data_IF_497428806215
#
_entry.id   IF_497428806215
#
_cell.length_a   1.000
_cell.length_b   1.000
_cell.length_c   1.000
_cell.angle_alpha   90.00
_cell.angle_beta   90.00
_cell.angle_gamma   90.00
#
_symmetry.space_group_name_H-M   'P 1'
#
loop_
_entity.id
_entity.type
_entity.pdbx_description
1 polymer ?
#
# COMPACT_ATOMS: atom_id res chain seq x y z
N UNK A 1 0.62 10.68 8.52
CA UNK A 1 0.15 9.52 7.22
C UNK A 1 -0.93 8.86 8.74
N UNK A 2 -2.28 8.72 8.64
CA UNK A 2 -3.20 8.13 9.41
C UNK A 2 -2.81 6.64 8.90
N UNK A 3 -1.86 6.26 8.43
CA UNK A 3 -2.30 4.67 8.01
C UNK A 3 -1.09 3.62 8.26
N UNK A 4 0.08 4.79 8.11
CA UNK A 4 1.42 4.08 8.52
C UNK A 4 2.14 5.12 9.26
N UNK A 5 2.01 4.99 10.63
CA UNK A 5 2.58 5.82 11.46
C UNK A 5 4.33 5.34 12.19
N UNK A 6 5.23 6.21 11.70
CA UNK A 6 6.21 5.40 12.54
C UNK A 6 6.29 6.86 13.29
N UNK A 7 6.28 6.49 14.68
CA UNK A 7 6.53 6.99 15.79
C UNK A 7 8.02 7.55 16.04
N UNK A 8 8.13 8.80 16.23
CA UNK A 8 9.38 9.53 16.56
C UNK A 8 9.07 10.03 17.98
N UNK A 9 9.91 9.58 18.56
CA UNK A 9 10.01 9.95 20.15
C UNK A 9 10.85 11.22 20.14
N UNK A 10 11.08 11.90 21.43
CA UNK A 10 11.38 13.23 21.72
C UNK A 10 12.18 12.92 22.90
N UNK A 11 12.05 11.52 23.17
CA UNK A 11 12.65 11.12 24.51
C UNK A 11 13.87 10.38 24.24
N UNK A 12 14.22 10.27 25.65
CA UNK A 12 15.73 8.31 25.38
C UNK A 12 14.43 7.54 25.31
N UNK A 13 15.00 6.63 24.47
CA UNK A 13 14.55 5.44 23.51
C UNK A 13 15.32 4.55 24.22
N UNK A 14 15.04 3.32 24.95
CA UNK A 14 15.90 2.28 25.44
C UNK A 14 15.46 1.10 24.49
N UNK A 15 16.34 0.34 23.59
CA UNK A 15 15.97 -1.03 23.18
C UNK A 15 14.95 -2.30 24.18
N UNK A 16 14.38 -2.60 24.18
CA UNK A 16 14.03 -3.73 25.07
C UNK A 16 14.15 -4.96 24.13
N UNK A 17 15.24 -5.63 24.55
CA UNK A 17 15.23 -7.40 24.21
C UNK A 17 14.25 -8.19 24.41
N UNK A 18 13.30 -8.75 23.49
CA UNK A 18 12.94 -9.76 23.19
C UNK A 18 11.77 -9.77 21.72
N UNK A 19 10.89 -10.63 22.22
CA UNK A 19 10.32 -11.09 20.72
C UNK A 19 8.88 -10.39 21.09
N UNK A 20 8.36 -9.80 20.04
CA UNK A 20 7.13 -9.31 20.08
C UNK A 20 6.21 -10.41 18.92
N UNK A 21 5.27 -11.15 19.19
CA UNK A 21 4.40 -11.84 18.70
C UNK A 21 3.08 -10.68 18.57
N UNK A 22 2.62 -10.28 16.88
CA UNK A 22 1.79 -10.21 16.83
C UNK A 22 0.91 -10.94 16.26
N UNK A 23 -0.08 -11.33 17.12
CA UNK A 23 -1.08 -12.92 16.61
C UNK A 23 -2.73 -12.08 16.13
N UNK A 24 -2.61 -12.13 14.78
CA UNK A 24 -3.62 -11.27 13.41
C UNK A 24 -4.40 -13.00 14.27
N UNK A 25 -5.25 -12.82 15.07
CA UNK A 25 -6.38 -13.96 14.97
C UNK A 25 -8.01 -13.67 14.02
N UNK A 26 -8.08 -13.01 13.38
CA UNK A 26 -9.06 -12.59 12.82
C UNK A 26 -9.46 -13.89 11.79
N UNK A 27 -10.39 -13.97 11.65
CA UNK A 27 -11.26 -14.79 10.04
C UNK A 27 -10.86 -13.95 8.95
N UNK A 28 -10.97 -14.66 7.64
CA UNK A 28 -10.68 -14.04 6.64
C UNK A 28 -11.79 -13.35 6.22
N UNK A 29 -13.26 -12.93 6.88
CA UNK A 29 -14.20 -12.11 6.34
C UNK A 29 -13.46 -10.79 7.33
N UNK A 30 -13.16 -10.42 8.37
CA UNK A 30 -12.95 -9.50 9.25
C UNK A 30 -11.43 -9.26 8.58
N UNK A 31 -10.61 -9.70 8.11
CA UNK A 31 -9.55 -9.33 7.45
C UNK A 31 -9.60 -8.94 6.06
N UNK A 32 -10.74 -9.08 5.16
CA UNK A 32 -10.91 -8.52 4.00
C UNK A 32 -11.88 -7.18 4.20
N UNK A 33 -12.26 -7.49 5.26
CA UNK A 33 -13.17 -5.87 5.66
C UNK A 33 -12.11 -4.55 6.15
N UNK A 34 -11.54 -5.14 7.08
CA UNK A 34 -10.49 -4.50 7.54
C UNK A 34 -9.17 -3.85 6.37
N UNK A 35 -8.89 -4.79 5.31
CA UNK A 35 -8.39 -4.09 3.80
C UNK A 35 -8.68 -3.52 3.37
N UNK A 36 -10.26 -3.76 3.03
CA UNK A 36 -11.17 -2.85 2.30
C UNK A 36 -11.30 -1.26 2.95
N UNK A 37 -11.16 -1.08 4.69
CA UNK A 37 -10.95 -0.04 4.78
C UNK A 37 -10.14 0.76 4.72
N UNK A 38 -9.20 0.03 4.75
CA UNK A 38 -7.23 0.05 4.74
C UNK A 38 -6.80 0.88 3.03
N UNK A 39 -7.58 0.49 2.22
CA UNK A 39 -7.92 0.53 0.80
C UNK A 39 -8.38 2.18 0.78
N UNK A 40 -9.73 2.51 1.33
CA UNK A 40 -9.72 3.90 1.64
C UNK A 40 -9.17 4.87 2.18
N UNK A 41 -8.36 4.67 3.19
CA UNK A 41 -7.37 5.80 3.54
C UNK A 41 -6.15 6.04 3.00
N UNK A 42 -6.06 4.45 2.45
CA UNK A 42 -4.75 4.67 1.60
C UNK A 42 -4.39 5.62 0.55
N UNK A 43 -5.84 5.60 -0.12
CA UNK A 43 -6.47 7.20 -1.24
C UNK A 43 -6.83 7.95 -0.92
N UNK A 44 -6.90 8.14 0.50
CA UNK A 44 -7.02 9.40 0.99
C UNK A 44 -5.58 10.16 1.26
N UNK A 45 -4.55 9.45 1.58
CA UNK A 45 -3.30 9.99 2.49
C UNK A 45 -2.84 10.07 0.94
N UNK A 46 -2.66 9.95 0.10
CA UNK A 46 -2.09 9.25 -1.30
C UNK A 46 -2.35 11.08 -1.83
N UNK A 47 -3.41 11.71 -1.65
CA UNK A 47 -4.00 13.07 -1.69
C UNK A 47 -2.91 14.10 -0.89
N UNK A 48 -3.24 14.16 0.20
CA UNK A 48 -2.21 14.77 1.34
C UNK A 48 -0.98 14.58 1.46
N UNK A 49 -0.26 14.25 0.52
CA UNK A 49 1.17 14.49 0.34
C UNK A 49 2.02 15.64 0.43
N UNK A 50 2.11 16.66 1.81
CA UNK A 50 2.86 17.07 1.98
C UNK A 50 4.73 16.32 1.81
N UNK A 51 4.97 17.22 0.84
CA UNK A 51 6.05 16.71 0.42
C UNK A 51 7.32 16.82 1.04
N UNK A 52 7.58 17.97 1.94
CA UNK A 52 8.73 18.54 2.64
C UNK A 52 9.28 17.90 3.81
N UNK A 53 8.69 16.67 4.08
CA UNK A 53 9.20 15.48 5.20
C UNK A 53 9.64 14.53 4.87
N UNK A 54 9.42 14.32 3.66
CA UNK A 54 10.40 12.94 3.16
C UNK A 54 11.42 12.82 3.21
N UNK A 55 12.04 11.44 3.89
CA UNK A 55 13.25 10.91 3.29
C UNK A 55 13.51 10.44 1.66
N UNK A 56 14.62 11.16 0.75
CA UNK A 56 15.28 10.91 -0.09
C UNK A 56 15.33 9.76 -0.51
N UNK A 57 14.92 8.66 -2.06
CA UNK A 57 15.04 7.36 -2.19
C UNK A 57 16.55 7.67 -2.54
N UNK A 58 17.29 6.38 -1.91
CA UNK A 58 18.68 6.30 -2.05
C UNK A 58 19.21 4.87 -2.25
N UNK A 59 19.73 4.10 -3.15
CA UNK A 59 19.82 2.86 -3.39
C UNK A 59 21.03 2.31 -2.53
N UNK A 60 22.46 3.18 -2.05
CA UNK A 60 23.17 3.00 -1.64
C UNK A 60 22.93 3.68 -0.16
N UNK A 61 21.71 4.45 0.51
CA UNK A 61 21.79 4.81 1.81
C UNK A 61 21.38 3.86 2.89
N UNK A 62 20.75 3.99 3.91
CA UNK A 62 19.89 3.45 5.14
C UNK A 62 18.82 2.25 4.39
N UNK A 63 18.57 1.65 4.92
CA UNK A 63 17.41 0.67 4.78
C UNK A 63 15.75 1.33 4.64
N UNK A 64 15.73 2.05 5.18
CA UNK A 64 14.67 3.20 5.00
C UNK A 64 14.82 3.85 3.34
N UNK A 65 16.38 4.38 3.21
CA UNK A 65 16.18 5.27 1.71
C UNK A 65 16.40 4.13 1.03
N UNK A 66 17.03 2.87 1.25
CA UNK A 66 16.70 1.88 0.05
C UNK A 66 15.16 1.24 -0.25
N UNK A 67 14.48 1.54 0.84
CA UNK A 67 12.88 1.03 0.48
C UNK A 67 12.10 2.11 0.66
N UNK A 68 12.62 2.97 0.48
CA UNK A 68 11.84 4.07 -0.74
C UNK A 68 12.62 4.18 -1.74
N UNK A 69 13.31 3.86 -2.41
CA UNK A 69 13.91 3.69 -3.87
C UNK A 69 13.14 2.70 -4.31
N UNK A 70 12.85 1.38 -3.43
CA UNK A 70 11.99 0.47 -4.15
C UNK A 70 10.80 0.68 -4.67
N UNK A 71 9.96 1.35 -3.74
CA UNK A 71 8.68 1.95 -3.73
C UNK A 71 8.92 3.04 -4.73
N UNK A 72 9.95 3.89 -4.96
CA UNK A 72 9.59 4.71 -6.28
C UNK A 72 9.24 3.54 -7.20
N UNK A 73 10.27 2.99 -7.72
CA UNK A 73 10.11 2.08 -8.90
C UNK A 73 9.00 1.56 -9.17
N UNK A 74 8.54 0.58 -8.14
CA UNK A 74 7.38 0.06 -8.12
C UNK A 74 5.86 0.71 -8.75
N UNK A 75 6.17 2.05 -7.86
CA UNK A 75 5.17 3.06 -8.38
C UNK A 75 5.34 3.96 -9.78
N UNK A 76 6.54 3.42 -10.43
CA UNK A 76 6.54 4.03 -12.09
C UNK A 76 6.11 2.88 -13.04
N UNK A 77 5.91 1.33 -12.00
CA UNK A 77 5.35 1.14 -13.11
C UNK A 77 3.94 0.43 -13.19
N UNK A 78 3.27 0.21 -14.18
CA UNK A 78 1.66 0.41 -14.83
C UNK A 78 1.07 0.23 -13.30
N UNK A 79 -0.60 0.29 -13.30
CA UNK A 79 -1.23 -0.17 -11.98
C UNK A 79 -1.68 -1.34 -12.27
N UNK A 80 -1.95 -1.93 -13.00
CA UNK A 80 -2.10 -3.77 -13.84
C UNK A 80 -1.17 -4.23 -13.33
N UNK A 81 0.44 -3.82 -13.49
CA UNK A 81 1.59 -4.83 -13.43
C UNK A 81 1.60 -5.15 -12.67
N UNK A 82 1.98 -3.77 -11.73
CA UNK A 82 2.83 -4.03 -10.28
C UNK A 82 2.17 -4.92 -9.39
N UNK A 83 0.98 -5.03 -8.94
CA UNK A 83 0.39 -6.06 -8.04
C UNK A 83 0.97 -7.30 -8.48
N UNK A 84 1.01 -8.11 -9.52
CA UNK A 84 1.68 -9.34 -9.87
C UNK A 84 3.16 -9.62 -9.90
N UNK A 85 4.18 -8.48 -10.21
CA UNK A 85 5.66 -8.27 -9.87
C UNK A 85 5.75 -8.48 -8.57
N UNK A 86 4.64 -7.90 -7.61
CA UNK A 86 5.23 -7.89 -5.82
C UNK A 86 4.42 -9.12 -5.61
N UNK A 87 3.43 -9.72 -6.13
CA UNK A 87 3.09 -10.78 -5.86
C UNK A 87 4.21 -12.62 -6.38
N UNK A 88 4.99 -12.19 -7.55
CA UNK A 88 5.96 -12.82 -8.01
C UNK A 88 7.01 -13.32 -7.28
N UNK A 89 7.47 -11.16 -6.93
CA UNK A 89 8.56 -11.52 -5.84
C UNK A 89 8.63 -12.29 -4.13
N UNK A 90 7.32 -11.70 -4.11
CA UNK A 90 6.95 -12.50 -2.47
C UNK A 90 6.89 -14.04 -2.77
N UNK A 91 6.24 -14.48 -3.76
CA UNK A 91 5.73 -15.94 -3.78
C UNK A 91 7.09 -16.96 -3.88
N UNK A 92 8.21 -16.32 -5.25
CA UNK A 92 9.07 -17.19 -5.49
C UNK A 92 10.46 -17.10 -4.91
N UNK A 93 10.42 -15.01 -4.56
CA UNK A 93 11.91 -14.58 -4.35
C UNK A 93 11.73 -15.14 -2.83
N UNK A 94 10.97 -14.54 -2.37
CA UNK A 94 10.77 -14.48 -0.66
C UNK A 94 10.64 -16.05 -0.15
N UNK A 95 10.00 -17.62 -1.17
CA UNK A 95 10.11 -18.09 -1.07
C UNK A 95 8.66 -18.96 -0.12
N UNK A 96 7.42 -17.43 -0.34
CA UNK A 96 6.49 -17.81 0.22
C UNK A 96 5.83 -18.93 -0.68
N UNK A 97 6.13 -19.56 -1.45
CA UNK A 97 5.74 -21.33 -2.13
C UNK A 97 5.90 -22.49 -1.10
N UNK A 98 7.00 -22.24 -0.28
CA UNK A 98 7.25 -23.28 0.36
C UNK A 98 6.54 -23.79 1.77
N UNK A 99 5.74 -22.53 1.95
CA UNK A 99 4.71 -22.54 3.01
C UNK A 99 3.65 -22.98 2.51
N UNK A 100 3.55 -23.79 1.27
CA UNK A 100 2.23 -24.52 0.59
C UNK A 100 1.16 -23.49 0.10
N UNK A 101 -0.05 -24.34 0.47
CA UNK A 101 -1.52 -23.80 0.18
C UNK A 101 -1.52 -22.09 1.21
N UNK A 102 -1.47 -22.44 2.34
CA UNK A 102 -1.06 -21.04 3.27
C UNK A 102 0.02 -19.77 3.12
N UNK A 103 0.65 -20.10 2.44
CA UNK A 103 1.67 -18.99 1.65
C UNK A 103 1.29 -18.35 0.31
N UNK A 104 0.67 -19.41 -0.49
CA UNK A 104 0.02 -18.71 -1.42
C UNK A 104 -1.16 -17.69 -1.18
N UNK A 105 -1.80 -18.35 -1.06
CA UNK A 105 -3.07 -17.26 -0.42
C UNK A 105 -2.53 -16.38 0.48
N UNK A 106 -1.64 -16.18 1.08
CA UNK A 106 -1.47 -15.02 1.75
C UNK A 106 -0.45 -14.28 0.75
N UNK A 107 0.30 -14.59 -0.07
CA UNK A 107 0.72 -14.23 -0.74
C UNK A 107 -0.12 -13.10 -2.30
N UNK A 108 -1.40 -14.05 -2.00
CA UNK A 108 -2.31 -13.26 -3.35
C UNK A 108 -3.11 -12.60 -2.71
N UNK A 109 -3.67 -12.33 -1.48
CA UNK A 109 -4.29 -11.23 -0.15
C UNK A 109 -3.83 -10.02 -0.40
N UNK A 110 -2.14 -10.40 0.27
CA UNK A 110 -1.55 -9.28 0.59
C UNK A 110 -0.87 -8.46 -1.05
N UNK A 111 -0.50 -9.20 -1.50
CA UNK A 111 0.10 -8.45 -2.79
C UNK A 111 -0.79 -8.39 -4.43
N UNK A 112 -1.27 -9.09 -4.68
CA UNK A 112 -1.99 -8.93 -5.73
C UNK A 112 -3.99 -8.86 -5.14
N UNK A 113 -4.17 -9.09 -4.65
CA UNK A 113 -5.93 -8.87 -4.54
C UNK A 113 -5.90 -7.25 -3.98
N UNK A 114 -5.14 -6.87 -2.67
CA UNK A 114 -5.45 -5.73 -2.19
C UNK A 114 -4.50 -4.36 -2.75
N UNK A 115 -3.70 -5.10 -3.58
CA UNK A 115 -2.79 -3.49 -4.26
C UNK A 115 -4.02 -3.10 -5.81
N UNK A 116 -4.27 -4.42 -6.25
CA UNK A 116 -5.13 -4.22 -7.46
C UNK A 116 -6.73 -3.42 -6.96
N UNK A 117 -7.10 -4.12 -5.71
CA UNK A 117 -8.17 -3.18 -4.92
C UNK A 117 -8.29 -1.96 -4.80
N UNK A 118 -6.80 -1.52 -4.35
CA UNK A 118 -6.75 -0.17 -4.39
C UNK A 118 -6.65 0.40 -5.54
N UNK A 119 -5.77 0.23 -6.90
CA UNK A 119 -5.70 0.84 -8.09
C UNK A 119 -7.15 0.87 -8.61
N UNK A 120 -8.26 -0.62 -8.41
CA UNK A 120 -9.33 -0.22 -8.91
C UNK A 120 -10.27 0.81 -8.51
N UNK A 121 -10.11 1.05 -7.02
CA UNK A 121 -10.59 2.11 -6.43
C UNK A 121 -10.21 3.61 -6.85
N UNK A 122 -9.26 3.37 -7.12
CA UNK A 122 -8.26 4.85 -7.67
C UNK A 122 -9.34 5.39 -9.27
N UNK A 123 -9.11 4.47 -9.70
CA UNK A 123 -9.79 4.30 -11.20
C UNK A 123 -10.97 4.65 -11.52
N UNK A 124 -12.05 3.69 -10.05
CA UNK A 124 -13.25 4.78 -10.20
C UNK A 124 -13.44 6.01 -9.69
N UNK A 125 -12.89 6.36 -8.40
CA UNK A 125 -12.88 7.89 -8.06
C UNK A 125 -12.58 8.85 -9.49
N UNK A 126 -11.28 8.23 -10.06
CA UNK A 126 -11.43 9.61 -11.61
C UNK A 126 -12.72 9.36 -12.17
N UNK A 127 -13.18 8.31 -12.74
CA UNK A 127 -14.01 8.01 -13.78
C UNK A 127 -15.11 8.90 -12.95
N UNK A 128 -15.89 8.91 -12.03
CA UNK A 128 -16.83 9.57 -11.34
C UNK A 128 -16.25 11.23 -10.87
N UNK A 129 -15.05 11.45 -10.73
CA UNK A 129 -14.12 12.68 -10.79
C UNK A 129 -14.59 13.38 -12.13
N UNK A 130 -14.39 13.07 -13.76
CA UNK A 130 -14.39 13.52 -14.64
C UNK A 130 -15.44 13.58 -15.36
N UNK A 131 -16.58 12.56 -15.04
CA UNK A 131 -18.19 12.29 -15.20
C UNK A 131 -18.58 13.58 -14.73
N UNK A 132 -18.58 13.91 -13.50
CA UNK A 132 -19.18 15.02 -12.40
C UNK A 132 -18.61 16.24 -13.33
N UNK A 133 -17.13 16.45 -13.50
CA UNK A 133 -16.79 17.65 -14.05
C UNK A 133 -17.70 17.73 -15.43
N UNK A 134 -17.71 16.73 -16.69
CA UNK A 134 -18.33 17.10 -17.44
C UNK A 134 -19.84 17.63 -17.63
N UNK A 135 -20.61 17.11 -16.75
CA UNK A 135 -21.54 17.06 -16.39
C UNK A 135 -21.95 19.03 -15.99
N UNK A 136 -20.98 19.15 -15.30
CA UNK A 136 -21.15 20.66 -15.06
C UNK A 136 -20.73 21.75 -15.78
N UNK A 137 -19.56 21.18 -16.40
CA UNK A 137 -19.43 21.99 -17.79
C UNK A 137 -20.46 22.38 -18.51
N UNK A 138 -20.80 21.32 -18.57
CA UNK A 138 -22.16 21.24 -19.93
C UNK A 138 -23.64 21.98 -19.18
N UNK A 139 -23.80 21.89 -18.24
CA UNK A 139 -24.61 22.82 -17.38
C UNK A 139 -24.84 24.23 -17.46
N UNK A 140 -23.05 24.88 -17.77
CA UNK A 140 -22.63 26.11 -17.49
C UNK A 140 -22.72 26.75 -19.25
N UNK A 141 -23.08 26.01 -20.04
CA UNK A 141 -22.97 26.08 -21.72
C UNK A 141 -24.62 26.79 -21.63
N UNK A 142 -25.58 26.24 -21.18
CA UNK A 142 -26.94 26.43 -21.59
C UNK A 142 -27.62 27.24 -20.13
#
# INVERSE_FOLDING_TARGET
NNYDQHFKSKLNTKNISGILYDMNIKNLNEWIESHNRWSVLEIKDNKSKNLKNRVQPNLFGNSIERLRFFKSIYYLTPSLIRPFILFVYKYFILLGFLDGKIGFYYCFFNSLWFRTLIDAKKYEKNIISKNFTLKRVLRSKF
#
